data_IF_937550232549
#
_entry.id   IF_937550232549
#
_cell.length_a   1.000
_cell.length_b   1.000
_cell.length_c   1.000
_cell.angle_alpha   90.00
_cell.angle_beta   90.00
_cell.angle_gamma   90.00
#
_symmetry.space_group_name_H-M   'P 1'
#
loop_
_entity.id
_entity.type
_entity.pdbx_description
1 polymer ?
#
# COMPACT_ATOMS: atom_id res chain seq x y z
N UNK A 1 16.31 -6.89 -19.50
CA UNK A 1 17.14 -5.97 -19.35
C UNK A 1 16.74 -4.76 -17.71
N UNK A 2 17.68 -4.54 -16.99
CA UNK A 2 17.49 -3.58 -15.77
C UNK A 2 17.24 -2.64 -15.92
N UNK A 3 16.08 -2.16 -14.80
CA UNK A 3 15.83 -1.21 -15.00
C UNK A 3 16.98 0.14 -14.55
N UNK A 4 16.68 0.93 -15.20
CA UNK A 4 17.78 2.55 -14.69
C UNK A 4 17.53 3.35 -14.05
N UNK A 5 17.98 3.27 -12.99
CA UNK A 5 17.40 4.87 -11.65
C UNK A 5 18.51 6.01 -12.45
N UNK A 6 17.75 6.62 -12.76
CA UNK A 6 18.21 8.66 -12.73
C UNK A 6 18.15 8.79 -12.07
N UNK A 7 19.95 9.29 -11.73
CA UNK A 7 20.83 10.35 -10.81
C UNK A 7 21.47 11.55 -11.39
N UNK A 8 21.11 11.61 -12.76
CA UNK A 8 21.32 13.54 -12.68
C UNK A 8 20.79 14.50 -12.27
N UNK A 9 19.60 13.91 -11.40
CA UNK A 9 18.70 14.68 -10.47
C UNK A 9 19.36 14.97 -9.11
N UNK A 10 20.05 14.65 -8.87
CA UNK A 10 20.99 14.78 -7.44
C UNK A 10 22.64 15.84 -7.35
N UNK A 11 22.01 16.47 -6.69
CA UNK A 11 23.02 17.54 -6.91
C UNK A 11 24.54 17.11 -6.11
N UNK A 12 24.21 16.32 -4.69
CA UNK A 12 25.69 16.06 -4.34
C UNK A 12 26.19 14.83 -5.21
N UNK A 13 25.62 13.81 -6.09
CA UNK A 13 26.37 13.49 -6.77
C UNK A 13 27.23 14.19 -8.38
N UNK A 14 26.41 15.14 -8.27
CA UNK A 14 27.32 15.78 -9.41
C UNK A 14 28.56 16.79 -8.93
N UNK A 15 28.76 16.56 -7.76
CA UNK A 15 29.80 17.04 -6.73
C UNK A 15 31.04 16.32 -6.03
N UNK A 16 30.65 15.37 -5.72
CA UNK A 16 31.36 14.22 -4.80
C UNK A 16 30.69 12.78 -4.91
N UNK A 17 31.49 11.80 -4.94
CA UNK A 17 31.32 10.31 -5.25
C UNK A 17 30.25 10.32 -3.78
N UNK A 18 29.81 8.60 -4.76
CA UNK A 18 28.88 8.17 -3.64
C UNK A 18 28.72 6.27 -3.50
N UNK A 19 28.27 5.61 -2.71
CA UNK A 19 28.37 4.58 -3.10
C UNK A 19 26.43 3.99 -3.11
N UNK A 20 26.21 3.13 -3.99
CA UNK A 20 25.07 2.48 -3.96
C UNK A 20 25.26 1.72 -3.10
N UNK A 21 24.58 1.31 -2.77
CA UNK A 21 23.52 -0.29 -1.65
C UNK A 21 22.65 -0.81 -2.28
N UNK A 22 23.13 -2.18 -2.90
CA UNK A 22 22.00 -2.82 -3.58
C UNK A 22 21.07 -3.49 -2.47
N UNK A 23 20.11 -4.20 -2.47
CA UNK A 23 19.11 -4.85 -1.79
C UNK A 23 19.95 -5.88 -1.02
N UNK A 24 21.08 -6.69 -1.74
CA UNK A 24 21.33 -7.90 -1.11
C UNK A 24 23.29 -7.60 -0.41
N UNK A 25 22.58 -6.15 0.18
CA UNK A 25 24.27 -5.23 0.67
C UNK A 25 24.88 -5.18 -0.12
N UNK A 26 25.00 -5.35 -1.62
CA UNK A 26 26.42 -4.96 -2.58
C UNK A 26 26.65 -3.84 -2.58
N UNK A 27 28.01 -3.08 -2.59
CA UNK A 27 28.22 -1.76 -2.99
C UNK A 27 29.00 -1.43 -3.88
N UNK A 28 28.03 -0.73 -4.58
CA UNK A 28 29.18 -0.23 -6.20
C UNK A 28 29.27 1.04 -5.58
N UNK A 29 31.05 1.64 -5.99
CA UNK A 29 30.74 2.97 -6.00
C UNK A 29 30.54 3.79 -7.15
N UNK A 30 29.80 5.05 -6.90
CA UNK A 30 29.30 6.03 -8.23
C UNK A 30 30.28 7.28 -8.13
N UNK A 31 31.08 7.14 -8.98
CA UNK A 31 31.95 8.41 -9.12
C UNK A 31 31.18 9.90 -9.21
N UNK A 32 31.55 10.87 -9.06
CA UNK A 32 30.67 12.12 -9.15
C UNK A 32 30.70 12.20 -10.79
N UNK A 33 29.40 12.55 -10.82
CA UNK A 33 28.67 12.53 -12.43
C UNK A 33 28.18 11.78 -13.00
N UNK A 34 28.19 10.52 -11.69
CA UNK A 34 27.45 9.52 -12.76
C UNK A 34 25.34 9.98 -12.83
N UNK A 35 24.98 9.51 -13.72
CA UNK A 35 24.05 9.77 -14.57
C UNK A 35 22.69 8.59 -14.01
N UNK A 36 23.16 7.47 -13.83
CA UNK A 36 22.32 6.49 -13.74
C UNK A 36 23.21 5.10 -13.23
N UNK A 37 22.31 4.25 -12.33
CA UNK A 37 22.74 3.01 -11.78
C UNK A 37 21.59 1.96 -12.21
N UNK A 38 22.01 0.90 -13.25
CA UNK A 38 21.36 -0.29 -13.62
C UNK A 38 21.06 -1.28 -12.40
N UNK A 39 19.98 -1.14 -12.19
CA UNK A 39 18.79 -2.08 -11.23
C UNK A 39 18.90 -3.32 -12.03
N UNK A 40 19.80 -4.48 -11.30
CA UNK A 40 20.12 -6.01 -11.60
C UNK A 40 18.46 -6.62 -10.50
N UNK A 41 18.35 -6.38 -9.67
CA UNK A 41 18.31 -7.29 -8.57
C UNK A 41 16.41 -6.58 -8.26
N UNK A 42 15.25 -6.84 -7.91
CA UNK A 42 14.61 -6.41 -6.87
C UNK A 42 14.47 -6.14 -5.74
N UNK A 43 14.26 -5.06 -5.20
CA UNK A 43 14.14 -4.53 -3.71
C UNK A 43 14.76 -3.39 -3.41
N UNK A 44 15.64 -3.06 -2.45
CA UNK A 44 15.20 -1.29 -2.19
C UNK A 44 16.92 -0.82 -2.55
N UNK A 45 17.52 -0.20 -3.19
CA UNK A 45 18.23 0.53 -3.47
C UNK A 45 18.31 1.85 -2.68
N UNK A 46 19.89 1.99 -2.30
CA UNK A 46 20.24 3.17 -1.59
C UNK A 46 21.31 3.97 -2.26
N UNK A 47 21.26 5.30 -2.63
CA UNK A 47 22.57 5.75 -2.80
C UNK A 47 22.69 6.89 -1.63
N UNK A 48 24.34 6.79 -1.44
CA UNK A 48 24.69 7.47 -0.17
C UNK A 48 26.11 7.66 -0.39
N UNK A 49 25.84 9.40 -0.27
CA UNK A 49 27.27 10.00 -0.31
C UNK A 49 28.23 9.58 0.72
N UNK A 50 29.46 9.32 0.42
CA UNK A 50 30.94 8.93 0.59
C UNK A 50 31.01 9.68 2.18
N UNK A 51 31.01 8.36 3.32
CA UNK A 51 30.92 8.91 4.32
C UNK A 51 29.96 9.91 5.66
N UNK A 52 28.71 9.73 4.77
CA UNK A 52 26.92 10.07 5.23
C UNK A 52 26.36 9.04 5.94
N UNK A 53 25.54 8.70 7.34
CA UNK A 53 24.96 8.01 7.33
C UNK A 53 23.36 8.04 6.97
N UNK A 54 23.05 9.09 6.17
CA UNK A 54 21.49 9.14 5.68
C UNK A 54 21.67 8.89 4.28
N UNK A 55 20.87 8.75 3.11
CA UNK A 55 21.01 8.19 2.01
C UNK A 55 20.10 9.58 1.40
N UNK A 56 20.71 9.79 -0.03
CA UNK A 56 21.06 11.05 -0.69
C UNK A 56 19.18 10.15 -1.55
N UNK A 57 19.34 9.29 -2.14
CA UNK A 57 18.19 8.88 -2.89
C UNK A 57 18.21 7.17 -2.13
N UNK A 58 16.29 6.90 -2.33
CA UNK A 58 16.04 5.29 -2.47
C UNK A 58 15.22 5.08 -3.56
N UNK A 59 15.46 4.29 -3.94
CA UNK A 59 15.00 3.66 -5.17
C UNK A 59 14.21 1.66 -4.76
N UNK A 60 13.07 1.75 -5.09
CA UNK A 60 12.14 0.68 -4.86
C UNK A 60 12.28 0.26 -5.66
N UNK A 61 12.47 -1.21 -6.00
CA UNK A 61 12.46 -1.98 -7.59
C UNK A 61 11.53 -2.95 -7.29
N UNK A 62 10.71 -3.07 -8.00
CA UNK A 62 9.47 -4.21 -8.04
C UNK A 62 9.63 -4.72 -8.72
N UNK A 63 9.29 -6.16 -8.84
CA UNK A 63 9.37 -7.56 -9.56
C UNK A 63 8.75 -7.51 -10.96
N UNK A 64 8.80 -7.83 -12.04
CA UNK A 64 8.36 -7.55 -13.29
C UNK A 64 6.64 -7.84 -13.05
N UNK A 65 6.19 -6.58 -14.07
CA UNK A 65 4.52 -6.51 -13.98
C UNK A 65 3.87 -7.93 -14.78
N UNK A 66 4.79 -8.45 -14.90
CA UNK A 66 4.49 -9.97 -15.30
C UNK A 66 3.42 -10.86 -14.26
N UNK A 67 4.30 -10.77 -13.02
CA UNK A 67 3.66 -11.27 -11.79
C UNK A 67 2.01 -10.96 -11.41
N UNK A 68 2.06 -9.78 -11.84
CA UNK A 68 0.45 -9.00 -11.65
C UNK A 68 -0.33 -9.29 -12.87
N UNK A 69 0.00 -10.02 -14.08
CA UNK A 69 -0.44 -10.38 -15.31
C UNK A 69 -1.78 -11.44 -14.97
N UNK A 70 -2.80 -11.64 -14.32
CA UNK A 70 -3.86 -12.04 -14.40
C UNK A 70 -4.28 -12.41 -15.71
N UNK A 71 -4.04 -11.59 -16.45
CA UNK A 71 -5.01 -12.42 -18.06
C UNK A 71 -4.32 -13.94 -18.54
N UNK A 72 -3.52 -15.08 -17.99
CA UNK A 72 -3.33 -16.14 -17.82
C UNK A 72 -4.47 -16.71 -16.73
N UNK A 73 -4.83 -16.10 -16.21
CA UNK A 73 -5.80 -17.03 -14.64
C UNK A 73 -7.65 -16.83 -15.36
N UNK A 74 -7.74 -18.18 -15.70
CA UNK A 74 -9.44 -18.28 -15.87
C UNK A 74 -10.15 -17.45 -15.22
N UNK A 75 -11.05 -16.32 -14.95
CA UNK A 75 -11.70 -15.36 -14.66
C UNK A 75 -12.71 -16.67 -13.94
N UNK A 76 -13.32 -18.01 -14.00
CA UNK A 76 -13.95 -18.59 -13.81
C UNK A 76 -13.43 -19.59 -12.63
N UNK A 77 -12.36 -19.37 -12.77
CA UNK A 77 -10.98 -19.94 -11.25
C UNK A 77 -11.19 -18.90 -10.37
N UNK A 78 -11.25 -17.51 -10.90
CA UNK A 78 -10.75 -16.42 -9.91
C UNK A 78 -12.32 -16.47 -9.08
N UNK A 79 -13.07 -16.21 -9.85
CA UNK A 79 -14.29 -16.18 -9.72
C UNK A 79 -14.97 -17.57 -8.05
N UNK A 80 -14.34 -18.98 -8.76
CA UNK A 80 -14.35 -20.20 -7.91
C UNK A 80 -13.37 -19.61 -6.53
N UNK A 81 -12.66 -19.14 -6.55
CA UNK A 81 -11.78 -18.87 -5.32
C UNK A 81 -11.98 -17.55 -4.72
N UNK A 82 -12.47 -16.70 -5.48
CA UNK A 82 -13.16 -15.44 -4.61
C UNK A 82 -14.42 -15.60 -3.56
N UNK A 83 -14.99 -16.72 -4.44
CA UNK A 83 -16.05 -17.56 -3.80
C UNK A 83 -15.99 -18.06 -2.66
N UNK A 84 -14.94 -19.39 -2.94
CA UNK A 84 -14.73 -20.05 -2.40
C UNK A 84 -13.94 -19.36 -1.11
N UNK A 85 -12.82 -18.46 -1.33
CA UNK A 85 -12.78 -17.93 -0.31
C UNK A 85 -13.77 -16.94 0.47
N UNK A 86 -14.48 -16.32 0.40
CA UNK A 86 -16.03 -16.06 0.95
C UNK A 86 -16.79 -16.90 1.40
N UNK A 87 -16.43 -18.19 1.25
CA UNK A 87 -16.78 -19.46 2.04
C UNK A 87 -15.74 -20.33 2.78
N UNK A 88 -15.10 -19.83 2.73
CA UNK A 88 -13.67 -20.60 3.19
C UNK A 88 -13.11 -19.03 4.19
N UNK A 89 -13.19 -19.45 5.63
CA UNK A 89 -12.52 -18.77 7.06
C UNK A 89 -11.22 -19.21 6.77
N UNK A 90 -9.74 -17.83 6.53
CA UNK A 90 -8.79 -18.83 6.19
C UNK A 90 -8.70 -19.63 7.89
N UNK A 91 -8.16 -20.80 8.00
CA UNK A 91 -7.07 -21.61 9.16
C UNK A 91 -6.49 -21.20 9.42
N UNK A 92 -6.74 -21.01 11.02
CA UNK A 92 -6.07 -20.23 11.99
C UNK A 92 -5.23 -21.63 11.98
N UNK A 93 -4.04 -21.29 13.20
CA UNK A 93 -3.25 -22.57 13.19
C UNK A 93 -3.74 -23.30 14.60
N UNK A 94 -3.89 -24.22 14.84
CA UNK A 94 -4.46 -25.25 15.76
C UNK A 94 -4.49 -24.60 17.62
N UNK A 95 -6.15 -24.05 17.83
CA UNK A 95 -6.45 -24.07 18.81
C UNK A 95 -8.24 -24.29 18.69
N UNK A 96 -8.60 -25.26 19.94
CA UNK A 96 -9.47 -26.34 19.98
C UNK A 96 -10.84 -26.12 19.38
N UNK A 97 -11.05 -26.85 18.35
CA UNK A 97 -11.97 -27.16 17.98
C UNK A 97 -13.17 -25.75 18.75
N UNK A 98 -13.50 -24.46 18.13
CA UNK A 98 -14.46 -23.67 18.50
C UNK A 98 -15.61 -24.27 17.47
N UNK A 99 -16.64 -24.89 17.43
CA UNK A 99 -17.54 -24.84 16.36
C UNK A 99 -18.02 -23.99 15.10
N UNK A 100 -17.98 -24.74 13.91
CA UNK A 100 -17.90 -23.92 12.87
C UNK A 100 -19.04 -22.54 13.13
N UNK A 101 -20.50 -22.71 13.78
CA UNK A 101 -21.33 -22.27 13.87
C UNK A 101 -21.02 -20.63 14.37
N UNK A 102 -20.25 -20.89 15.43
CA UNK A 102 -19.52 -19.49 16.16
C UNK A 102 -19.03 -18.68 15.18
N UNK A 103 -18.16 -19.38 14.52
CA UNK A 103 -17.60 -18.68 13.17
C UNK A 103 -18.19 -17.70 11.94
N UNK A 104 -19.14 -18.16 11.88
CA UNK A 104 -20.38 -17.76 10.45
C UNK A 104 -21.10 -16.54 11.38
N UNK A 105 -21.06 -16.83 12.57
CA UNK A 105 -22.04 -15.89 13.21
C UNK A 105 -21.10 -14.30 13.52
N UNK A 106 -19.85 -14.79 13.64
CA UNK A 106 -19.12 -13.44 13.66
C UNK A 106 -18.97 -11.95 12.71
N UNK A 107 -18.59 -13.28 11.88
CA UNK A 107 -18.37 -12.86 10.34
C UNK A 107 -19.86 -12.04 9.40
N UNK A 108 -21.01 -12.33 10.54
CA UNK A 108 -21.94 -11.36 9.86
C UNK A 108 -22.35 -10.16 10.61
N UNK A 109 -21.94 -10.40 12.03
CA UNK A 109 -21.79 -9.19 12.98
C UNK A 109 -21.13 -8.01 12.71
N UNK A 110 -20.20 -7.82 12.16
CA UNK A 110 -19.20 -6.79 11.89
C UNK A 110 -19.94 -6.16 10.61
N UNK A 111 -20.52 -6.70 9.60
CA UNK A 111 -21.44 -5.98 8.59
C UNK A 111 -22.77 -5.52 8.94
N UNK A 112 -23.44 -6.33 9.92
CA UNK A 112 -24.33 -5.26 10.79
C UNK A 112 -23.71 -3.78 11.59
N UNK A 113 -22.47 -3.96 12.12
CA UNK A 113 -21.80 -2.97 13.00
C UNK A 113 -21.53 -1.67 11.89
N UNK A 114 -21.16 -2.29 10.70
CA UNK A 114 -20.95 -1.50 9.61
C UNK A 114 -22.01 -1.09 8.84
N UNK A 115 -23.33 -1.13 9.10
CA UNK A 115 -24.55 -0.58 8.12
C UNK A 115 -25.46 0.36 9.75
N UNK A 116 -25.30 -0.17 10.57
CA UNK A 116 -25.42 0.27 12.17
C UNK A 116 -24.58 2.18 11.73
N UNK A 117 -23.04 1.77 11.73
CA UNK A 117 -22.12 2.78 12.23
C UNK A 117 -22.84 4.16 11.04
N UNK A 118 -22.87 3.51 9.26
CA UNK A 118 -23.13 3.76 8.22
C UNK A 118 -25.14 4.26 8.81
N UNK A 119 -25.70 4.08 9.35
CA UNK A 119 -27.06 4.87 9.39
C UNK A 119 -27.01 5.84 10.09
N UNK A 120 -26.04 5.71 11.44
CA UNK A 120 -25.86 6.42 12.60
C UNK A 120 -25.27 7.88 12.13
N UNK A 121 -23.94 7.88 10.98
CA UNK A 121 -23.50 8.85 10.42
C UNK A 121 -24.73 9.72 9.27
N UNK A 122 -25.66 8.93 8.70
CA UNK A 122 -25.96 9.39 7.84
C UNK A 122 -27.61 9.98 8.75
N UNK A 123 -27.82 10.01 10.29
CA UNK A 123 -28.55 10.23 10.84
C UNK A 123 -28.00 11.97 11.36
N UNK A 124 -26.88 11.54 11.63
CA UNK A 124 -26.14 12.97 12.69
C UNK A 124 -25.40 13.63 11.38
N UNK A 125 -25.49 13.17 9.79
CA UNK A 125 -25.47 14.55 8.69
C UNK A 125 -27.04 15.32 8.48
N UNK A 126 -27.85 14.35 8.88
CA UNK A 126 -29.16 15.13 8.16
C UNK A 126 -29.54 16.12 9.34
N UNK A 127 -29.16 15.46 10.87
CA UNK A 127 -29.35 16.66 11.70
C UNK A 127 -28.83 17.64 11.41
N UNK A 128 -27.16 17.67 11.26
CA UNK A 128 -26.73 18.70 11.56
C UNK A 128 -26.98 19.38 10.39
N UNK A 129 -27.62 19.22 8.87
CA UNK A 129 -27.67 20.08 7.70
C UNK A 129 -28.74 20.48 7.78
N UNK A 130 -30.23 19.77 8.71
CA UNK A 130 -31.32 20.56 9.36
C UNK A 130 -31.12 21.97 10.34
N UNK A 131 -30.60 21.88 11.66
CA UNK A 131 -29.94 22.51 12.37
C UNK A 131 -29.22 23.85 11.92
N UNK A 132 -28.22 23.51 11.06
CA UNK A 132 -27.27 24.62 9.87
C UNK A 132 -28.69 25.55 9.38
N UNK A 133 -29.43 24.56 8.51
CA UNK A 133 -30.57 25.37 7.64
C UNK A 133 -31.53 25.98 8.98
N UNK A 134 -31.95 25.74 9.96
CA UNK A 134 -32.72 26.03 10.86
C UNK A 134 -32.43 27.43 11.53
N UNK A 135 -30.71 27.29 12.16
CA UNK A 135 -29.50 28.53 12.55
C UNK A 135 -29.56 29.65 11.54
N UNK A 136 -29.34 28.96 10.55
CA UNK A 136 -29.91 30.29 9.04
C UNK A 136 -30.40 31.16 8.68
N UNK A 137 -31.72 30.10 8.78
CA UNK A 137 -32.88 30.78 8.81
C UNK A 137 -33.50 31.95 10.16
N UNK A 138 -33.26 31.48 11.22
CA UNK A 138 -33.87 32.24 12.36
C UNK A 138 -32.44 33.56 11.81
N UNK A 139 -31.51 33.55 11.59
CA UNK A 139 -30.63 34.97 11.99
C UNK A 139 -31.20 35.41 10.47
N UNK A 140 -31.72 35.38 9.22
CA UNK A 140 -31.95 35.67 8.38
C UNK A 140 -33.25 36.96 8.84
N UNK A 141 -33.85 35.99 9.87
CA UNK A 141 -35.02 36.96 10.08
C UNK A 141 -35.18 38.33 11.35
N UNK A 142 -33.75 38.42 11.63
CA UNK A 142 -33.44 39.47 12.24
C UNK A 142 -32.95 40.72 11.86
#
# INVERSE_FOLDING_TARGET
MGEALDLSREPTLLKSDAIALGPSGERSPLPAGSKGLELTAPGFYEVRAAGASAPLQVAAVNVDRAESDLASMDPEELAGTVLRARGRAATPHAEPALTTDEHESRQALWQYLLMAALLLLATETVLSNRLSSRARALVKKS
#
